data_IF_607254432130
#
_entry.id   IF_607254432130
#
_cell.length_a   1.000
_cell.length_b   1.000
_cell.length_c   1.000
_cell.angle_alpha   90.00
_cell.angle_beta   90.00
_cell.angle_gamma   90.00
#
_symmetry.space_group_name_H-M   'P 1'
#
loop_
_entity.id
_entity.type
_entity.pdbx_description
1 polymer ?
#
# COMPACT_ATOMS: atom_id res chain seq x y z
N UNK A 1 14.05 8.77 17.08
CA UNK A 1 12.69 9.33 16.40
C UNK A 1 11.90 8.49 15.95
N UNK A 2 12.78 7.31 15.08
CA UNK A 2 11.66 6.18 14.29
C UNK A 2 11.24 5.65 15.67
N UNK A 3 11.04 5.25 17.25
CA UNK A 3 10.13 5.01 18.01
C UNK A 3 8.95 6.25 18.33
N UNK A 4 9.30 7.49 17.91
CA UNK A 4 8.32 8.27 17.92
C UNK A 4 7.12 8.43 17.42
N UNK A 5 7.38 8.24 15.98
CA UNK A 5 6.55 8.48 14.37
C UNK A 5 5.43 7.05 14.36
N UNK A 6 6.57 6.02 15.15
CA UNK A 6 5.76 4.13 15.40
C UNK A 6 4.43 4.96 16.19
N UNK A 7 5.01 5.21 17.72
CA UNK A 7 4.06 5.79 18.73
C UNK A 7 2.62 6.54 17.92
N UNK A 8 3.09 7.58 17.45
CA UNK A 8 2.16 8.61 16.31
C UNK A 8 1.32 7.73 15.89
N UNK A 9 1.84 6.71 14.73
CA UNK A 9 0.91 6.17 13.80
C UNK A 9 0.15 5.48 14.71
N UNK A 10 0.44 4.50 15.59
CA UNK A 10 -0.52 3.47 16.69
C UNK A 10 -1.38 4.29 17.36
N UNK A 11 -1.41 5.77 17.92
CA UNK A 11 -2.23 6.25 18.45
C UNK A 11 -3.31 7.14 17.44
N UNK A 12 -2.99 6.97 16.42
CA UNK A 12 -3.92 7.77 15.25
C UNK A 12 -4.54 6.30 14.55
N UNK A 13 -4.07 5.47 14.61
CA UNK A 13 -4.75 3.99 14.16
C UNK A 13 -5.91 3.42 15.15
N UNK A 14 -5.46 3.99 16.64
CA UNK A 14 -6.70 3.35 17.70
C UNK A 14 -7.65 4.40 17.99
N UNK A 15 -7.51 5.88 17.31
CA UNK A 15 -8.16 6.70 17.44
C UNK A 15 -9.13 6.72 16.77
N UNK A 16 -9.07 6.14 15.38
CA UNK A 16 -10.35 6.14 14.94
C UNK A 16 -10.47 7.54 14.24
N UNK A 17 -9.61 8.58 14.26
CA UNK A 17 -10.23 10.28 13.52
C UNK A 17 -9.40 10.37 12.18
N UNK A 18 -10.33 11.84 11.74
CA UNK A 18 -9.90 11.80 10.57
C UNK A 18 -8.42 13.07 10.08
N UNK A 19 -7.42 12.09 11.44
CA UNK A 19 -6.15 13.06 11.36
C UNK A 19 -5.16 12.48 10.41
N UNK A 20 -4.86 13.24 9.12
CA UNK A 20 -3.70 13.22 8.73
C UNK A 20 -2.54 13.48 9.51
N UNK A 21 -1.57 12.37 9.18
CA UNK A 21 -0.28 12.58 9.81
C UNK A 21 0.73 13.33 9.06
N UNK A 22 1.79 13.73 9.05
CA UNK A 22 2.83 13.87 8.25
C UNK A 22 4.23 14.30 9.06
N UNK A 23 5.31 13.29 8.51
CA UNK A 23 6.67 13.91 8.76
C UNK A 23 7.38 13.55 7.44
N UNK A 24 8.33 14.72 7.31
CA UNK A 24 8.83 15.37 6.45
C UNK A 24 10.08 15.45 6.72
N UNK A 25 11.24 15.30 6.22
CA UNK A 25 12.90 15.61 6.22
C UNK A 25 12.70 13.95 7.06
N UNK A 26 12.57 13.00 6.43
CA UNK A 26 12.94 11.88 7.77
C UNK A 26 14.37 11.47 7.19
N UNK A 27 15.15 11.65 8.16
CA UNK A 27 16.69 10.68 7.86
C UNK A 27 16.44 9.35 7.64
N UNK A 28 17.19 9.05 6.30
CA UNK A 28 16.88 7.88 5.53
C UNK A 28 16.83 6.70 6.47
N UNK A 29 17.97 6.39 7.75
CA UNK A 29 17.98 5.31 8.24
C UNK A 29 16.55 5.59 9.57
N UNK A 30 15.85 6.34 9.36
CA UNK A 30 14.99 6.28 10.11
C UNK A 30 13.51 6.12 9.59
N UNK A 31 13.58 6.27 7.89
CA UNK A 31 12.38 5.47 7.12
C UNK A 31 12.52 4.86 6.89
N UNK A 32 13.70 4.02 6.81
CA UNK A 32 13.92 2.37 6.70
C UNK A 32 13.67 1.42 8.11
N UNK A 33 13.40 2.14 9.31
CA UNK A 33 13.24 1.70 10.25
C UNK A 33 10.98 1.36 10.72
N UNK A 34 11.32 2.73 10.27
CA UNK A 34 9.76 3.07 9.92
C UNK A 34 9.09 1.92 9.38
N UNK A 35 9.87 1.97 8.34
CA UNK A 35 9.09 1.12 6.99
C UNK A 35 9.42 0.07 7.03
N UNK A 36 10.07 -0.32 7.54
CA UNK A 36 9.99 -2.16 8.29
C UNK A 36 9.66 -2.76 9.38
N UNK A 37 9.54 -2.17 10.09
CA UNK A 37 8.24 -2.08 11.14
C UNK A 37 6.65 -2.06 10.70
N UNK A 38 6.38 -0.94 9.67
CA UNK A 38 4.79 -1.02 8.97
C UNK A 38 5.14 -1.88 7.88
N UNK A 39 5.77 -2.51 7.48
CA UNK A 39 5.45 -3.47 6.78
C UNK A 39 5.05 -5.14 7.38
N UNK A 40 4.91 -5.09 8.91
CA UNK A 40 4.85 -6.31 9.56
C UNK A 40 3.04 -6.03 9.74
N UNK A 41 2.77 -7.44 9.35
CA UNK A 41 0.44 -8.07 9.68
C UNK A 41 -0.02 -7.31 10.29
N UNK A 42 0.33 -6.42 11.40
CA UNK A 42 -0.04 -6.06 12.42
C UNK A 42 -1.06 -4.72 11.96
N UNK A 43 -0.25 -3.84 10.77
CA UNK A 43 -0.66 -2.95 10.00
C UNK A 43 -0.87 -3.19 8.86
N UNK A 44 -2.05 -3.59 8.65
CA UNK A 44 -2.88 -3.86 7.45
C UNK A 44 -4.18 -2.40 7.42
N UNK A 45 -3.25 -1.38 6.84
CA UNK A 45 -4.01 -0.35 6.76
C UNK A 45 -4.97 -0.30 5.48
N UNK A 46 -4.81 -1.00 4.49
CA UNK A 46 -6.08 -1.71 3.49
C UNK A 46 -7.35 -1.71 4.07
N UNK A 47 -7.30 -2.71 5.38
CA UNK A 47 -8.39 -2.80 6.04
C UNK A 47 -8.69 -2.21 7.50
N UNK A 48 -7.58 -1.43 7.47
CA UNK A 48 -7.76 -0.12 9.15
C UNK A 48 -8.43 0.53 8.68
N UNK A 49 -9.15 1.07 7.43
CA UNK A 49 -9.35 2.33 6.66
C UNK A 49 -8.31 3.69 6.68
N UNK A 50 -7.23 3.14 6.87
CA UNK A 50 -6.03 4.05 6.64
C UNK A 50 -4.78 4.03 5.47
N UNK A 51 -4.38 5.06 4.61
CA UNK A 51 -3.47 4.69 3.64
C UNK A 51 -2.05 5.57 4.11
N UNK A 52 -0.96 4.52 4.06
CA UNK A 52 0.56 5.19 4.19
C UNK A 52 0.78 5.53 2.67
N UNK A 53 1.39 6.82 2.37
CA UNK A 53 2.39 7.16 1.70
C UNK A 53 3.68 7.30 1.89
N UNK A 54 4.21 7.17 1.54
CA UNK A 54 6.03 7.41 1.27
C UNK A 54 7.09 7.68 0.13
N UNK A 55 7.29 8.67 0.02
CA UNK A 55 7.93 9.45 -1.13
C UNK A 55 9.59 9.21 -0.69
N UNK A 56 10.48 8.54 -0.98
CA UNK A 56 12.23 8.26 -0.58
C UNK A 56 12.56 9.57 -1.03
N UNK A 57 12.23 9.78 -2.62
CA UNK A 57 13.09 11.22 -2.98
C UNK A 57 12.74 12.26 -2.04
N UNK A 58 11.28 12.69 -1.59
CA UNK A 58 11.06 13.90 -1.00
C UNK A 58 10.94 13.78 0.48
N UNK A 59 12.00 12.68 1.48
CA UNK A 59 11.87 12.29 2.19
C UNK A 59 10.66 11.83 3.48
N UNK A 60 9.42 11.35 2.90
CA UNK A 60 8.34 12.29 3.23
C UNK A 60 7.49 10.82 3.38
N UNK A 61 6.95 10.70 4.78
CA UNK A 61 6.37 9.95 4.95
C UNK A 61 4.30 10.50 5.30
N UNK A 62 3.54 9.68 5.02
CA UNK A 62 1.76 10.54 5.73
C UNK A 62 0.83 9.29 5.57
N UNK A 63 0.49 9.46 6.88
CA UNK A 63 -0.86 8.40 6.56
C UNK A 63 -1.67 9.32 6.79
N UNK A 64 -2.85 8.79 6.26
CA UNK A 64 -3.93 9.58 5.79
C UNK A 64 -5.68 8.57 5.82
N UNK A 65 -6.29 8.84 6.49
CA UNK A 65 -7.43 8.02 7.00
C UNK A 65 -8.24 7.97 5.56
N UNK A 66 -8.56 6.85 5.23
CA UNK A 66 -8.92 6.12 3.48
C UNK A 66 -10.52 6.64 4.16
N UNK A 67 -10.89 7.83 3.05
CA UNK A 67 -12.26 8.05 3.37
C UNK A 67 -13.21 7.47 2.37
N UNK A 68 -14.36 7.56 3.04
CA UNK A 68 -14.87 6.46 1.74
C UNK A 68 -15.32 6.64 0.50
N UNK A 69 -15.07 7.98 -0.24
CA UNK A 69 -15.11 8.34 -1.26
C UNK A 69 -14.07 7.85 -2.03
N UNK A 70 -12.98 7.62 -1.20
CA UNK A 70 -11.31 7.20 -1.91
C UNK A 70 -11.83 5.83 -2.45
N UNK A 71 -12.30 4.70 -1.33
CA UNK A 71 -13.05 3.20 -1.43
C UNK A 71 -13.85 3.19 -2.52
N UNK A 72 -14.92 4.01 -2.48
CA UNK A 72 -15.89 3.98 -3.26
C UNK A 72 -15.12 4.14 -5.04
N UNK A 73 -14.56 5.13 -4.73
CA UNK A 73 -13.68 5.05 -6.54
C UNK A 73 -13.04 4.34 -6.93
N UNK A 74 -11.50 3.18 -5.75
CA UNK A 74 -11.41 2.14 -6.16
C UNK A 74 -11.78 1.12 -6.43
N UNK A 75 -12.75 1.11 -5.68
CA UNK A 75 -13.57 -0.24 -5.37
C UNK A 75 -14.75 -0.07 -6.70
N UNK A 76 -15.14 0.80 -6.99
CA UNK A 76 -16.24 0.79 -8.06
C UNK A 76 -14.78 0.22 -9.59
N UNK A 77 -13.60 1.16 -9.44
CA UNK A 77 -12.61 0.63 -10.68
C UNK A 77 -12.37 -0.78 -10.44
N UNK A 78 -12.43 -1.48 -9.57
CA UNK A 78 -11.66 -2.55 -9.49
C UNK A 78 -12.79 -3.50 -9.81
N UNK A 79 -14.28 -3.07 -9.32
CA UNK A 79 -15.31 -4.23 -9.92
C UNK A 79 -15.73 -3.97 -11.28
N UNK A 80 -14.88 -3.02 -11.70
CA UNK A 80 -15.41 -2.47 -13.29
C UNK A 80 -14.46 -3.42 -13.92
N UNK A 81 -12.97 -3.15 -13.28
CA UNK A 81 -12.44 -3.89 -14.21
C UNK A 81 -12.62 -5.68 -13.98
N UNK A 82 -12.50 -6.12 -12.75
CA UNK A 82 -13.06 -7.24 -13.16
C UNK A 82 -14.05 -8.18 -13.55
N UNK A 83 -15.41 -7.14 -13.70
CA UNK A 83 -16.48 -7.58 -14.72
C UNK A 83 -16.36 -7.32 -16.01
N UNK A 84 -15.46 -6.36 -16.81
CA UNK A 84 -14.86 -6.51 -17.92
C UNK A 84 -13.73 -7.42 -18.57
N UNK A 85 -13.03 -8.39 -17.40
CA UNK A 85 -11.95 -9.43 -17.56
C UNK A 85 -13.13 -10.49 -17.92
N UNK A 86 -14.03 -10.78 -16.67
CA UNK A 86 -14.82 -11.77 -16.45
C UNK A 86 -15.63 -12.04 -18.12
N UNK A 87 -15.92 -10.52 -18.57
CA UNK A 87 -16.90 -10.31 -19.83
C UNK A 87 -16.21 -10.50 -21.39
N UNK A 88 -14.81 -11.12 -20.76
CA UNK A 88 -13.87 -11.21 -22.16
C UNK A 88 -13.53 -9.84 -22.97
N UNK A 89 -14.12 -8.63 -21.74
CA UNK A 89 -13.69 -7.29 -22.77
C UNK A 89 -12.11 -6.65 -22.26
N UNK A 90 -11.93 -7.23 -21.20
CA UNK A 90 -10.10 -6.91 -21.00
C UNK A 90 -9.47 -8.67 -21.52
N UNK A 91 -8.33 -8.42 -21.84
CA UNK A 91 -7.49 -9.78 -21.60
C UNK A 91 -6.74 -9.85 -20.34
N UNK A 92 -5.54 -10.96 -20.16
CA UNK A 92 -4.89 -10.82 -19.29
C UNK A 92 -3.83 -10.08 -19.25
N UNK A 93 -2.93 -9.25 -20.24
CA UNK A 93 -2.34 -8.56 -20.33
C UNK A 93 -2.53 -6.99 -20.05
N UNK A 94 -3.52 -6.73 -20.37
CA UNK A 94 -4.44 -5.50 -19.82
C UNK A 94 -5.04 -5.50 -18.67
N UNK A 95 -5.29 -6.43 -17.78
CA UNK A 95 -5.93 -6.78 -16.92
C UNK A 95 -4.43 -6.66 -16.04
N UNK A 96 -2.71 -7.31 -16.17
CA UNK A 96 -1.89 -7.38 -15.69
C UNK A 96 -1.31 -5.65 -15.18
N UNK A 97 -1.33 -4.99 -16.48
CA UNK A 97 -0.97 -3.84 -16.86
C UNK A 97 -2.45 -2.51 -15.36
N UNK A 98 -3.20 -2.90 -15.78
CA UNK A 98 -4.38 -1.89 -14.98
C UNK A 98 -4.19 -1.85 -13.06
N UNK A 99 -3.84 -3.16 -13.03
CA UNK A 99 -3.78 -4.31 -11.89
C UNK A 99 -2.97 -4.25 -10.98
N UNK A 100 -1.48 -3.96 -12.07
CA UNK A 100 -0.20 -5.11 -10.89
C UNK A 100 -0.50 -6.37 -10.47
N UNK A 101 -1.40 -7.10 -10.85
CA UNK A 101 -1.05 -8.88 -10.81
C UNK A 101 -0.64 -9.55 -11.18
N UNK A 102 0.70 -10.14 -11.14
CA UNK A 102 1.45 -10.97 -11.80
C UNK A 102 0.76 -12.64 -11.46
N UNK A 103 0.51 -13.23 -12.64
CA UNK A 103 0.27 -14.66 -12.47
C UNK A 103 1.74 -15.15 -11.43
N UNK A 104 0.94 -16.04 -10.14
CA UNK A 104 1.93 -16.69 -9.65
C UNK A 104 2.97 -17.76 -10.33
N UNK A 105 2.50 -17.63 -11.75
CA UNK A 105 3.17 -18.50 -12.77
C UNK A 105 4.74 -18.16 -13.49
N UNK A 106 4.97 -16.92 -12.42
CA UNK A 106 5.94 -15.73 -13.01
C UNK A 106 7.14 -15.92 -11.93
N UNK A 107 6.32 -16.14 -10.38
CA UNK A 107 7.55 -16.24 -9.43
C UNK A 107 8.76 -17.30 -9.54
N UNK A 108 7.58 -18.53 -9.71
CA UNK A 108 8.23 -20.11 -9.89
C UNK A 108 9.75 -19.90 -10.61
N UNK A 109 9.61 -19.07 -12.01
CA UNK A 109 10.67 -18.56 -13.13
C UNK A 109 11.86 -18.05 -12.69
N UNK A 110 11.68 -16.68 -12.11
CA UNK A 110 12.65 -16.13 -11.30
C UNK A 110 13.33 -16.90 -10.08
N UNK A 111 12.89 -17.92 -9.45
CA UNK A 111 13.25 -18.27 -8.29
C UNK A 111 14.25 -20.04 -9.08
N UNK A 112 13.69 -20.46 -10.42
CA UNK A 112 14.63 -21.35 -11.30
C UNK A 112 15.98 -20.51 -11.31
N UNK A 113 16.00 -19.25 -12.18
CA UNK A 113 17.37 -18.85 -12.93
C UNK A 113 18.45 -18.08 -11.70
N UNK A 114 18.11 -18.57 -10.03
CA UNK A 114 19.03 -18.18 -9.16
C UNK A 114 19.31 -19.11 -8.53
N UNK A 115 19.36 -20.39 -9.18
CA UNK A 115 19.75 -21.74 -8.72
C UNK A 115 20.61 -22.26 -9.50
N UNK A 116 20.91 -21.94 -10.46
CA UNK A 116 21.79 -22.27 -11.79
C UNK A 116 22.69 -21.58 -12.06
#
# INVERSE_FOLDING_TARGET
>A
MAQAILQAIDNAVEAHEPKSLVFDELDRDVASQVLAHLEQPKYSFGESGFRLHYSAPDRYLKLVSSTEIHESAAGWMMREVTFWFGDGRLDAAALDKIMGWKPSNERGRARRALEL
#
